data_IF_611429353633
#
_entry.id   IF_611429353633
#
_cell.length_a   1.000
_cell.length_b   1.000
_cell.length_c   1.000
_cell.angle_alpha   90.00
_cell.angle_beta   90.00
_cell.angle_gamma   90.00
#
_symmetry.space_group_name_H-M   'P 1'
#
loop_
_entity.id
_entity.type
_entity.pdbx_description
1 polymer ?
#
# COMPACT_ATOMS: atom_id res chain seq x y z
N UNK A 1 -23.46 -49.52 -1.67
CA UNK A 1 -21.63 -49.62 -2.13
C UNK A 1 -21.34 -47.83 -1.95
N UNK A 2 -21.19 -47.07 -0.91
CA UNK A 2 -21.17 -45.62 -0.90
C UNK A 2 -20.49 -45.19 -1.54
N UNK A 3 -20.22 -44.20 -2.52
CA UNK A 3 -19.35 -43.18 -3.83
C UNK A 3 -19.72 -41.83 -2.79
N UNK A 4 -18.47 -41.22 -1.77
CA UNK A 4 -18.48 -40.37 -1.75
C UNK A 4 -17.70 -39.29 -2.87
N UNK A 5 -18.35 -38.01 -2.52
CA UNK A 5 -17.73 -36.97 -3.70
C UNK A 5 -16.35 -36.53 -3.43
N UNK A 6 -15.76 -36.69 -4.16
CA UNK A 6 -14.48 -36.30 -4.57
C UNK A 6 -14.37 -34.82 -3.92
N UNK A 7 -13.57 -34.08 -3.10
CA UNK A 7 -13.76 -32.93 -2.30
C UNK A 7 -12.37 -32.31 -3.75
N UNK A 8 -12.79 -31.62 -4.70
CA UNK A 8 -11.79 -30.94 -5.21
C UNK A 8 -10.83 -30.13 -4.44
N UNK A 9 -9.75 -30.37 -4.99
CA UNK A 9 -8.50 -29.66 -4.03
C UNK A 9 -7.96 -28.49 -4.48
N UNK A 10 -8.03 -27.40 -3.75
CA UNK A 10 -7.13 -26.35 -4.02
C UNK A 10 -5.94 -27.21 -4.35
N UNK A 11 -5.22 -26.73 -5.74
CA UNK A 11 -3.97 -27.14 -6.38
C UNK A 11 -3.24 -25.91 -5.62
N UNK A 12 -2.40 -25.97 -4.36
CA UNK A 12 -1.58 -25.11 -4.23
C UNK A 12 -0.59 -24.53 -5.28
N UNK A 13 -0.80 -23.16 -6.11
CA UNK A 13 -0.01 -23.04 -6.83
C UNK A 13 1.34 -22.00 -6.32
N UNK A 14 2.53 -22.56 -5.88
CA UNK A 14 3.64 -22.20 -5.23
C UNK A 14 3.79 -20.98 -5.79
N UNK A 15 3.84 -19.86 -4.60
CA UNK A 15 4.68 -18.56 -5.27
C UNK A 15 6.19 -18.89 -5.27
N UNK A 16 6.69 -18.60 -6.71
CA UNK A 16 7.61 -18.84 -7.08
C UNK A 16 8.60 -17.46 -6.63
N UNK A 17 9.10 -18.19 -5.48
CA UNK A 17 10.44 -16.61 -5.29
C UNK A 17 11.88 -17.63 -5.80
N UNK A 18 12.77 -16.99 -6.25
CA UNK A 18 14.42 -17.83 -6.70
C UNK A 18 14.18 -17.99 -7.96
N UNK A 19 14.44 -17.22 -9.05
CA UNK A 19 15.94 -17.27 -9.84
C UNK A 19 16.29 -16.35 -10.45
N UNK A 20 16.83 -15.60 -9.37
CA UNK A 20 18.26 -14.97 -10.18
C UNK A 20 19.36 -15.03 -9.51
N UNK A 21 20.36 -15.53 -9.89
CA UNK A 21 21.83 -16.36 -10.10
C UNK A 21 22.19 -16.19 -8.85
N UNK A 22 22.91 -16.74 -8.09
CA UNK A 22 23.39 -16.49 -6.93
C UNK A 22 24.68 -16.17 -7.49
N UNK A 23 25.35 -15.02 -7.09
CA UNK A 23 26.84 -14.51 -7.65
C UNK A 23 27.03 -14.12 -5.76
N UNK A 24 27.78 -15.58 -5.33
CA UNK A 24 28.52 -15.59 -3.62
C UNK A 24 29.41 -14.46 -3.37
N UNK A 25 29.03 -13.56 -2.64
CA UNK A 25 29.88 -13.11 -1.90
C UNK A 25 30.60 -13.69 -0.86
N UNK A 26 32.03 -13.74 -1.10
CA UNK A 26 32.72 -15.10 -0.46
C UNK A 26 33.59 -14.07 0.93
N UNK A 27 33.11 -14.44 2.18
CA UNK A 27 33.61 -12.62 2.82
C UNK A 27 34.80 -12.99 3.18
N UNK A 28 36.18 -11.86 3.17
CA UNK A 28 37.20 -11.83 3.61
C UNK A 28 37.95 -12.67 4.44
N UNK A 29 38.40 -14.20 4.17
CA UNK A 29 38.82 -15.04 5.61
C UNK A 29 39.93 -14.49 6.41
N UNK A 30 39.23 -14.68 7.84
CA UNK A 30 39.60 -14.49 8.91
C UNK A 30 41.44 -14.44 8.54
N UNK A 31 42.43 -13.31 8.74
CA UNK A 31 43.36 -13.70 9.20
C UNK A 31 43.61 -13.64 10.28
N UNK A 32 44.31 -14.96 10.75
CA UNK A 32 44.93 -14.65 12.84
C UNK A 32 45.38 -13.67 13.15
N UNK A 33 44.77 -12.94 14.17
CA UNK A 33 45.43 -12.53 14.90
C UNK A 33 46.29 -13.28 15.94
N UNK A 34 47.49 -13.68 15.38
CA UNK A 34 48.49 -13.95 16.15
C UNK A 34 49.85 -12.64 16.15
N UNK A 35 50.18 -12.35 17.38
CA UNK A 35 51.47 -11.47 17.60
C UNK A 35 51.17 -9.87 17.44
N UNK A 36 50.62 -9.59 18.54
CA UNK A 36 51.39 -8.08 18.91
C UNK A 36 51.27 -8.17 20.27
N UNK A 37 52.29 -8.97 20.86
CA UNK A 37 52.40 -8.69 22.44
C UNK A 37 52.08 -7.19 23.17
N UNK A 38 51.24 -6.92 24.01
CA UNK A 38 51.14 -5.86 25.02
C UNK A 38 52.16 -5.37 25.18
N UNK A 39 53.07 -4.28 24.89
CA UNK A 39 54.14 -3.13 25.45
C UNK A 39 53.31 -2.36 26.07
N UNK A 40 53.73 -2.75 27.65
CA UNK A 40 53.41 -1.82 28.51
C UNK A 40 53.44 -0.16 28.90
N UNK A 41 51.91 -0.06 29.41
CA UNK A 41 51.92 1.34 30.07
C UNK A 41 51.49 2.40 29.25
N UNK A 42 50.81 2.97 29.03
CA UNK A 42 50.27 4.48 29.07
C UNK A 42 48.88 4.26 30.44
N UNK A 43 48.86 5.07 31.18
CA UNK A 43 47.77 5.44 31.58
C UNK A 43 47.62 6.70 30.80
N UNK A 44 46.20 6.88 30.54
CA UNK A 44 45.84 8.35 30.57
C UNK A 44 44.51 7.87 31.50
N UNK A 45 45.20 8.58 32.82
CA UNK A 45 44.61 9.51 33.39
C UNK A 45 43.70 10.84 33.37
N UNK A 46 42.64 10.61 32.69
CA UNK A 46 41.76 11.84 32.72
C UNK A 46 41.60 12.22 31.05
N UNK A 47 40.55 12.07 30.57
CA UNK A 47 39.83 12.50 29.36
C UNK A 47 38.66 12.89 29.58
N UNK A 48 38.22 14.83 29.59
CA UNK A 48 36.94 15.11 30.47
C UNK A 48 36.01 14.41 29.02
N UNK A 49 34.55 14.36 29.40
CA UNK A 49 33.74 14.41 29.04
C UNK A 49 33.35 14.98 27.77
N UNK A 50 33.08 14.49 26.58
CA UNK A 50 33.61 15.41 25.37
C UNK A 50 31.89 15.01 24.16
N UNK A 51 31.52 15.98 23.65
CA UNK A 51 30.53 16.00 23.20
C UNK A 51 30.62 15.34 21.75
N UNK A 52 29.75 14.96 21.13
CA UNK A 52 29.66 14.31 19.78
C UNK A 52 30.20 15.46 18.71
N UNK A 53 29.67 16.40 19.09
CA UNK A 53 30.13 17.54 18.65
C UNK A 53 31.51 18.09 18.23
N UNK A 54 32.17 18.31 19.36
CA UNK A 54 33.31 18.26 19.77
C UNK A 54 34.24 17.14 19.09
N UNK A 55 33.99 15.97 19.09
CA UNK A 55 34.32 14.70 18.94
C UNK A 55 34.80 14.63 16.74
N UNK A 56 33.31 15.08 16.58
CA UNK A 56 33.44 15.38 15.22
C UNK A 56 34.09 16.52 15.04
N UNK A 57 34.47 17.93 15.54
CA UNK A 57 34.80 18.94 15.01
C UNK A 57 36.54 18.66 15.35
N UNK A 58 37.00 17.84 16.39
CA UNK A 58 38.39 16.73 16.43
C UNK A 58 38.66 16.29 14.94
N UNK A 59 37.88 15.39 14.12
CA UNK A 59 37.83 14.07 13.18
C UNK A 59 37.69 15.25 12.30
N UNK A 60 37.15 16.49 12.07
CA UNK A 60 37.40 17.46 11.26
C UNK A 60 38.21 17.93 11.09
N UNK A 61 38.74 18.75 12.03
CA UNK A 61 40.04 19.62 12.20
C UNK A 61 41.19 18.83 11.82
N UNK A 62 41.55 17.34 12.47
CA UNK A 62 42.41 16.85 12.04
C UNK A 62 42.30 16.13 10.70
N UNK A 63 41.15 16.40 10.29
CA UNK A 63 40.97 15.66 8.70
C UNK A 63 41.47 17.34 7.55
N UNK A 64 41.07 18.41 8.06
CA UNK A 64 41.22 19.69 7.36
C UNK A 64 42.68 19.86 7.79
N UNK A 65 43.46 20.07 8.60
CA UNK A 65 44.71 20.14 9.31
C UNK A 65 45.82 19.19 8.13
N UNK A 66 45.41 18.02 8.14
CA UNK A 66 46.24 17.07 7.15
C UNK A 66 45.39 16.81 5.78
N UNK A 67 44.42 16.97 5.13
CA UNK A 67 43.99 17.08 3.98
C UNK A 67 44.99 17.75 2.84
N UNK A 68 45.81 18.49 3.59
CA UNK A 68 46.76 19.32 2.78
C UNK A 68 48.03 18.15 2.66
N UNK A 69 48.16 17.56 3.26
CA UNK A 69 49.14 16.20 3.05
C UNK A 69 48.49 14.85 2.41
N UNK A 70 47.29 14.67 2.23
CA UNK A 70 46.66 14.08 2.09
C UNK A 70 46.46 13.96 0.45
N UNK A 71 46.42 15.13 -0.27
CA UNK A 71 46.08 15.50 -1.50
C UNK A 71 47.36 15.79 -2.65
N UNK A 72 48.03 16.02 -1.86
CA UNK A 72 49.75 16.05 -2.52
C UNK A 72 51.11 15.61 -2.05
N UNK A 73 51.26 14.60 -2.37
CA UNK A 73 52.76 13.93 -2.94
C UNK A 73 52.78 12.29 -2.38
N UNK A 74 53.00 12.04 -3.41
CA UNK A 74 53.65 10.37 -3.68
C UNK A 74 54.62 9.76 -2.97
N UNK A 75 55.24 10.42 -2.04
CA UNK A 75 56.69 10.60 -1.51
C UNK A 75 56.60 10.05 -0.28
N UNK A 76 57.39 8.62 0.01
CA UNK A 76 57.21 8.14 0.92
C UNK A 76 57.86 8.04 2.30
N UNK A 77 58.83 9.75 2.79
CA UNK A 77 58.69 10.29 4.00
C UNK A 77 58.17 10.54 4.70
N UNK A 78 56.67 10.92 4.02
CA UNK A 78 55.28 10.87 5.44
C UNK A 78 54.49 9.96 5.64
N UNK A 79 54.63 8.54 5.01
CA UNK A 79 54.55 7.44 5.00
C UNK A 79 53.77 7.10 6.44
N UNK A 80 54.76 7.10 7.75
CA UNK A 80 54.70 6.81 9.03
C UNK A 80 53.32 7.43 9.64
N UNK A 81 53.69 9.16 9.45
CA UNK A 81 53.02 10.33 10.22
C UNK A 81 51.77 10.04 9.54
N UNK A 82 51.00 9.73 8.12
CA UNK A 82 49.53 9.24 8.24
C UNK A 82 49.52 8.01 8.15
N UNK A 83 50.10 7.06 8.61
CA UNK A 83 49.50 5.94 8.97
C UNK A 83 49.07 5.80 10.56
N UNK A 84 50.02 6.86 11.26
CA UNK A 84 49.79 7.52 12.33
C UNK A 84 48.59 8.41 12.91
N UNK A 85 48.50 9.59 12.10
CA UNK A 85 46.94 9.90 12.04
C UNK A 85 46.04 9.12 12.25
N UNK A 86 45.91 8.14 10.94
CA UNK A 86 45.08 7.49 10.31
C UNK A 86 44.36 6.16 11.82
N UNK A 87 45.48 6.07 12.04
CA UNK A 87 45.52 5.06 13.44
C UNK A 87 44.77 5.74 14.70
N UNK A 88 45.61 6.66 14.81
CA UNK A 88 44.60 7.78 16.14
C UNK A 88 43.26 7.64 15.61
N UNK A 89 42.83 8.29 14.51
CA UNK A 89 41.57 8.36 13.80
C UNK A 89 41.14 7.47 13.85
N UNK A 90 41.42 6.29 13.45
CA UNK A 90 40.66 4.89 13.67
C UNK A 90 40.18 4.52 15.28
N UNK A 91 41.40 4.72 16.14
CA UNK A 91 41.32 4.46 17.42
C UNK A 91 40.39 5.34 18.03
N UNK A 92 40.19 6.64 17.58
CA UNK A 92 39.26 7.73 18.48
C UNK A 92 38.03 7.11 18.32
N UNK A 93 37.55 6.68 16.79
CA UNK A 93 36.37 5.98 16.44
C UNK A 93 36.11 4.83 17.11
N UNK A 94 36.84 3.90 17.18
CA UNK A 94 37.01 2.50 17.60
C UNK A 94 36.71 2.77 19.50
N UNK A 95 36.99 3.52 19.76
CA UNK A 95 37.38 4.24 21.58
C UNK A 95 35.43 4.57 21.71
N UNK A 96 34.87 5.54 20.48
CA UNK A 96 33.97 6.03 20.83
C UNK A 96 32.45 5.05 20.51
N UNK A 97 33.28 4.08 19.46
CA UNK A 97 32.10 2.56 19.13
C UNK A 97 31.74 1.77 20.46
N UNK A 98 32.50 2.16 21.62
CA UNK A 98 32.01 1.61 22.41
C UNK A 98 32.37 2.25 24.21
N UNK A 99 32.19 3.71 23.74
CA UNK A 99 31.64 4.75 24.87
C UNK A 99 29.80 4.24 25.03
N UNK A 100 29.53 3.91 25.89
CA UNK A 100 27.80 3.73 25.72
C UNK A 100 26.90 5.20 25.74
N UNK A 101 27.83 6.02 27.12
CA UNK A 101 27.34 7.63 26.95
C UNK A 101 27.36 8.58 25.42
N UNK A 102 28.35 7.99 24.91
CA UNK A 102 28.53 8.43 23.66
C UNK A 102 27.51 8.42 22.66
N UNK A 103 27.43 6.73 22.22
CA UNK A 103 26.55 5.89 21.47
C UNK A 103 24.91 6.42 22.14
N UNK A 104 24.67 6.26 23.37
CA UNK A 104 23.46 6.86 23.70
C UNK A 104 22.62 7.95 23.08
N UNK A 105 23.80 9.18 23.56
CA UNK A 105 23.75 10.78 23.03
C UNK A 105 23.70 10.80 21.29
N UNK A 106 23.91 9.61 20.50
CA UNK A 106 24.06 9.43 18.92
C UNK A 106 23.27 9.27 18.88
N UNK A 107 22.49 7.69 19.18
CA UNK A 107 21.05 7.24 19.33
C UNK A 107 20.15 8.28 19.54
N UNK A 108 19.98 8.89 20.20
CA UNK A 108 18.74 9.78 20.83
C UNK A 108 18.84 11.34 19.99
N UNK A 109 20.08 11.32 19.41
CA UNK A 109 19.66 12.30 17.55
C UNK A 109 19.30 12.28 16.58
N UNK A 110 19.69 10.87 16.18
CA UNK A 110 19.68 10.01 15.20
C UNK A 110 19.48 8.39 15.61
N UNK A 111 18.50 7.72 14.83
CA UNK A 111 18.58 6.33 15.63
C UNK A 111 19.14 5.73 14.66
N UNK A 112 19.77 6.05 13.07
CA UNK A 112 20.65 5.27 12.29
C UNK A 112 22.24 5.33 13.07
N UNK A 113 22.51 5.89 14.01
CA UNK A 113 23.92 5.69 14.77
C UNK A 113 24.15 4.61 15.61
N UNK A 114 22.62 3.92 15.70
CA UNK A 114 23.32 2.78 15.99
C UNK A 114 24.11 1.67 15.21
N UNK A 115 24.07 1.92 13.82
CA UNK A 115 24.76 1.01 12.77
C UNK A 115 26.10 1.08 13.26
N UNK A 116 27.25 2.00 13.89
CA UNK A 116 28.63 2.40 14.09
C UNK A 116 28.28 1.53 15.74
N UNK A 117 27.47 1.40 16.40
CA UNK A 117 27.64 0.90 17.80
C UNK A 117 28.61 -0.34 17.61
N UNK A 118 29.52 -0.77 18.84
CA UNK A 118 30.40 -1.53 18.90
C UNK A 118 29.44 -2.97 19.23
N UNK A 119 29.33 -4.21 18.68
CA UNK A 119 28.39 -5.08 18.85
C UNK A 119 27.24 -5.40 20.49
N UNK A 120 28.07 -5.15 21.60
CA UNK A 120 27.80 -5.83 22.80
C UNK A 120 27.02 -3.90 23.02
N UNK A 121 26.68 -3.29 22.76
CA UNK A 121 25.90 -2.08 23.26
C UNK A 121 24.95 -1.91 21.68
N UNK A 122 24.79 -3.06 20.26
CA UNK A 122 23.83 -3.19 19.77
C UNK A 122 22.86 -4.12 20.28
N UNK A 123 23.69 -4.57 21.71
CA UNK A 123 22.92 -5.75 22.06
C UNK A 123 22.45 -5.12 23.78
N UNK A 124 22.78 -3.49 23.67
CA UNK A 124 22.54 -3.50 25.23
C UNK A 124 20.90 -2.69 24.77
N UNK A 125 19.77 -3.20 25.80
CA UNK A 125 19.10 -3.16 25.85
C UNK A 125 18.13 -1.04 25.78
N UNK A 126 19.14 -0.29 26.46
CA UNK A 126 18.73 0.95 26.83
C UNK A 126 19.37 1.59 25.67
N UNK A 127 20.08 1.32 25.05
CA UNK A 127 20.84 1.64 24.13
C UNK A 127 19.95 1.82 22.37
N UNK A 128 19.21 0.53 22.59
CA UNK A 128 18.17 0.09 21.35
C UNK A 128 17.20 1.06 21.43
N UNK A 129 16.85 1.15 23.21
CA UNK A 129 15.33 1.64 23.30
C UNK A 129 15.78 3.28 23.17
N UNK A 130 16.66 3.80 23.13
CA UNK A 130 17.12 4.94 22.51
C UNK A 130 16.93 5.61 21.14
N UNK A 131 17.63 4.26 20.18
CA UNK A 131 17.37 4.61 19.04
C UNK A 131 16.56 3.97 18.24
N UNK A 132 15.38 3.53 19.17
CA UNK A 132 13.95 2.88 18.32
C UNK A 132 13.34 4.28 18.67
N UNK A 133 13.27 4.71 19.67
CA UNK A 133 12.40 5.74 19.92
C UNK A 133 12.45 6.78 19.04
N UNK A 134 13.84 6.79 18.57
CA UNK A 134 14.22 8.23 17.74
C UNK A 134 14.02 8.09 16.27
N UNK A 135 14.28 6.53 15.82
CA UNK A 135 13.96 6.19 14.46
C UNK A 135 13.63 4.68 14.17
N UNK A 136 12.49 3.94 14.21
CA UNK A 136 11.84 2.91 13.94
C UNK A 136 12.67 1.94 13.37
N UNK A 137 13.12 2.04 12.39
CA UNK A 137 14.01 1.09 11.63
C UNK A 137 15.51 0.92 12.03
N UNK A 138 15.83 1.54 13.21
CA UNK A 138 16.92 1.15 14.20
C UNK A 138 17.03 -0.20 14.43
N UNK A 139 15.59 -0.39 14.45
CA UNK A 139 15.17 -2.29 15.31
C UNK A 139 16.58 -2.74 13.80
N UNK A 140 16.39 -2.99 13.26
CA UNK A 140 17.22 -3.70 12.10
C UNK A 140 19.21 -4.51 12.33
N UNK A 141 19.41 -3.26 13.59
CA UNK A 141 20.66 -3.51 14.07
C UNK A 141 20.66 -3.83 15.32
N UNK A 142 19.81 -3.98 15.97
CA UNK A 142 19.47 -4.95 17.24
C UNK A 142 20.04 -6.22 17.37
N UNK A 143 19.94 -7.01 18.38
CA UNK A 143 20.49 -8.30 17.98
C UNK A 143 19.58 -8.95 18.04
N UNK A 144 19.64 -10.56 17.08
CA UNK A 144 18.24 -11.00 17.43
C UNK A 144 17.39 -11.26 18.67
N UNK A 145 17.66 -11.21 20.02
CA UNK A 145 17.22 -11.71 21.06
C UNK A 145 16.68 -10.72 21.36
N UNK A 146 17.10 -9.04 21.17
CA UNK A 146 16.12 -7.62 21.05
C UNK A 146 15.21 -7.71 20.11
N UNK A 147 15.67 -8.12 18.95
CA UNK A 147 14.45 -8.62 18.09
C UNK A 147 13.11 -9.19 17.96
N UNK A 148 13.20 -9.93 19.44
CA UNK A 148 12.44 -10.93 19.92
C UNK A 148 11.23 -9.94 20.88
N UNK A 149 11.88 -9.03 21.47
CA UNK A 149 11.79 -8.36 22.62
C UNK A 149 9.89 -7.78 21.91
N UNK A 150 8.79 -8.11 22.49
CA UNK A 150 7.75 -7.79 22.16
C UNK A 150 7.44 -6.35 22.08
N UNK A 151 7.67 -5.95 23.30
CA UNK A 151 7.80 -4.44 23.63
C UNK A 151 8.74 -3.60 22.95
N UNK A 152 9.99 -3.75 22.93
CA UNK A 152 10.70 -3.02 21.95
C UNK A 152 10.57 -3.48 20.22
N UNK A 153 9.62 -4.15 19.65
CA UNK A 153 9.47 -4.16 18.43
C UNK A 153 7.79 -3.31 18.47
N UNK A 154 7.07 -3.57 19.48
CA UNK A 154 5.93 -2.57 19.19
C UNK A 154 6.28 -1.15 19.17
N UNK A 155 7.43 -0.59 20.23
CA UNK A 155 7.97 0.60 20.33
C UNK A 155 8.64 1.17 19.05
N UNK A 156 9.35 0.48 18.12
CA UNK A 156 9.80 0.48 17.20
C UNK A 156 8.94 0.75 15.96
N UNK A 157 8.10 -0.18 16.01
CA UNK A 157 6.56 -0.14 15.17
C UNK A 157 5.83 1.12 15.50
N UNK A 158 5.97 1.84 16.53
CA UNK A 158 4.80 3.24 16.91
C UNK A 158 5.06 4.09 16.01
N UNK A 159 7.25 4.02 15.68
CA UNK A 159 7.86 5.13 15.17
C UNK A 159 7.48 4.50 13.84
N UNK A 160 7.83 3.66 13.05
CA UNK A 160 7.69 3.55 11.97
C UNK A 160 7.21 1.64 11.81
N UNK A 161 6.21 1.72 10.85
CA UNK A 161 5.61 0.42 10.44
C UNK A 161 6.52 -0.30 10.00
N UNK A 162 7.41 -0.36 8.91
CA UNK A 162 8.19 -0.97 8.65
C UNK A 162 9.71 -1.82 9.11
N UNK A 163 9.12 -1.33 10.48
CA UNK A 163 10.30 -1.58 11.56
C UNK A 163 10.09 -3.40 11.81
N UNK A 164 8.42 -3.53 11.55
CA UNK A 164 8.24 -5.06 11.18
C UNK A 164 8.73 -5.88 10.35
N UNK A 165 9.36 -5.58 9.63
CA UNK A 165 10.34 -6.08 8.31
C UNK A 165 11.37 -6.97 9.40
N UNK A 166 11.90 -6.31 10.39
CA UNK A 166 13.12 -7.08 11.47
C UNK A 166 12.69 -7.90 12.74
N UNK A 167 11.04 -8.12 12.56
CA UNK A 167 10.48 -8.65 13.71
C UNK A 167 10.09 -10.38 12.88
N UNK A 168 10.69 -11.23 14.29
CA UNK A 168 10.71 -12.57 13.48
C UNK A 168 9.26 -13.11 12.97
N UNK A 169 9.32 -14.19 12.30
CA UNK A 169 8.19 -14.58 12.19
C UNK A 169 7.03 -15.02 12.42
N UNK A 170 7.54 -15.40 14.06
CA UNK A 170 6.83 -15.94 15.29
C UNK A 170 5.90 -14.99 15.78
N UNK A 171 6.30 -13.95 16.14
CA UNK A 171 5.58 -12.19 16.37
C UNK A 171 4.42 -12.26 15.09
N UNK A 172 4.69 -12.36 13.78
CA UNK A 172 4.07 -11.79 12.94
C UNK A 172 3.17 -13.07 12.86
N UNK A 173 3.24 -14.22 12.80
CA UNK A 173 2.28 -15.35 13.30
C UNK A 173 1.60 -15.05 14.33
N UNK A 174 1.79 -14.27 15.25
CA UNK A 174 0.74 -14.45 16.73
C UNK A 174 0.07 -13.24 16.75
N UNK A 175 -1.33 -13.85 16.86
CA UNK A 175 -2.77 -12.99 16.74
C UNK A 175 -2.74 -12.00 17.62
N UNK A 176 -2.42 -12.25 18.87
CA UNK A 176 -2.07 -10.47 20.11
C UNK A 176 -1.07 -9.73 19.67
N UNK A 177 -0.02 -10.01 19.03
CA UNK A 177 0.96 -9.33 18.90
C UNK A 177 0.59 -8.48 17.64
N UNK A 178 -0.18 -9.38 16.83
CA UNK A 178 -0.26 -8.49 15.49
C UNK A 178 -1.83 -7.57 15.78
N UNK A 179 -2.84 -7.62 16.29
CA UNK A 179 -3.84 -7.19 17.59
C UNK A 179 -3.24 -5.58 17.72
N UNK A 180 -2.10 -5.86 18.72
CA UNK A 180 -1.76 -5.09 19.45
C UNK A 180 -1.02 -3.84 18.02
N UNK A 181 -0.34 -4.46 16.90
CA UNK A 181 0.75 -3.92 16.72
C UNK A 181 -0.41 -3.24 15.68
N UNK A 182 -1.68 -3.56 15.12
CA UNK A 182 -2.40 -3.06 14.31
C UNK A 182 -3.93 -1.89 15.01
N UNK A 183 -3.47 -1.86 16.09
CA UNK A 183 -3.90 -0.88 16.83
C UNK A 183 -3.30 0.64 17.05
N UNK A 184 -2.23 0.29 16.84
CA UNK A 184 -0.80 1.67 16.78
C UNK A 184 -1.33 1.93 15.54
N UNK A 185 -1.27 1.62 14.11
CA UNK A 185 -1.28 1.35 13.06
C UNK A 185 -1.48 -0.26 11.97
N UNK A 186 -3.12 0.43 11.52
CA UNK A 186 -3.11 -0.77 11.03
C UNK A 186 -2.61 -0.97 9.56
N UNK A 187 -1.67 0.11 8.93
CA UNK A 187 -1.04 -0.53 7.67
C UNK A 187 0.25 -1.91 8.08
N UNK A 188 0.20 -1.64 9.55
CA UNK A 188 1.04 -3.03 9.89
C UNK A 188 0.67 -4.69 9.65
N UNK A 189 -0.67 -4.55 9.19
CA UNK A 189 -1.06 -5.87 8.45
C UNK A 189 -0.61 -6.40 7.44
N UNK A 190 0.32 -5.50 6.53
CA UNK A 190 0.54 -5.96 5.47
C UNK A 190 1.79 -6.87 5.90
N UNK A 191 2.29 -6.89 7.37
CA UNK A 191 3.37 -7.94 7.79
C UNK A 191 2.58 -9.06 8.55
N UNK A 192 1.25 -9.24 8.39
CA UNK A 192 0.89 -10.64 8.79
C UNK A 192 0.97 -11.79 7.85
N UNK A 193 0.93 -12.68 8.70
CA UNK A 193 1.00 -14.07 8.18
C UNK A 193 -0.28 -14.31 7.19
N UNK A 194 0.00 -14.71 6.37
CA UNK A 194 -1.44 -15.20 5.52
C UNK A 194 -2.40 -15.84 6.16
N UNK A 195 -2.37 -16.59 7.49
CA UNK A 195 -3.48 -16.91 8.56
C UNK A 195 -4.12 -16.08 9.16
N UNK A 196 -3.25 -14.87 9.48
CA UNK A 196 -3.46 -14.05 9.76
C UNK A 196 -4.81 -12.76 9.56
N UNK A 197 -3.95 -12.96 7.76
CA UNK A 197 -4.60 -12.31 6.91
C UNK A 197 -5.60 -12.66 6.28
N UNK A 198 -5.80 -13.83 6.70
CA UNK A 198 -7.29 -14.34 6.46
C UNK A 198 -8.15 -14.15 7.65
N UNK A 199 -7.75 -13.89 8.57
CA UNK A 199 -8.60 -14.17 10.31
C UNK A 199 -9.37 -12.59 10.58
N UNK A 200 -10.93 -12.45 10.47
CA UNK A 200 -11.50 -11.48 10.79
C UNK A 200 -11.38 -10.69 11.76
N UNK A 201 -11.04 -11.09 12.66
CA UNK A 201 -10.89 -10.29 13.89
C UNK A 201 -9.33 -9.06 13.34
N UNK A 202 -8.31 -9.88 13.28
CA UNK A 202 -7.22 -8.86 12.83
C UNK A 202 -7.16 -7.79 11.19
N UNK A 203 -8.44 -8.74 10.66
CA UNK A 203 -8.83 -7.70 9.56
C UNK A 203 -9.54 -6.23 10.05
N UNK A 204 -10.38 -6.46 11.02
CA UNK A 204 -11.44 -5.96 11.65
C UNK A 204 -10.62 -4.90 12.45
N UNK A 205 -9.54 -4.72 13.30
CA UNK A 205 -8.75 -4.42 14.07
C UNK A 205 -8.03 -3.46 13.36
N UNK A 206 -7.30 -3.77 12.21
CA UNK A 206 -6.62 -3.35 11.09
C UNK A 206 -7.44 -2.06 10.52
N UNK A 207 -8.38 -2.22 9.97
CA UNK A 207 -9.79 -1.84 9.51
C UNK A 207 -9.96 -0.37 10.45
N UNK A 208 -10.10 -0.83 11.36
CA UNK A 208 -10.46 0.26 12.81
C UNK A 208 -9.12 1.36 12.92
N UNK A 209 -8.29 1.31 12.82
CA UNK A 209 -7.35 2.01 13.25
C UNK A 209 -6.99 3.07 12.40
N UNK A 210 -7.38 2.75 11.23
CA UNK A 210 -7.18 3.71 9.67
C UNK A 210 -8.12 4.43 9.38
N UNK A 211 -9.44 4.10 10.19
CA UNK A 211 -10.50 5.28 10.42
C UNK A 211 -10.45 6.41 10.57
N UNK A 212 -9.36 7.08 11.28
CA UNK A 212 -9.20 8.34 11.60
C UNK A 212 -8.69 9.43 11.36
N UNK A 213 -7.26 9.31 10.23
CA UNK A 213 -6.75 10.07 9.14
C UNK A 213 -7.57 10.46 8.28
N UNK A 214 -9.14 11.23 8.42
CA UNK A 214 -10.06 12.24 7.88
C UNK A 214 -9.48 13.41 6.88
N UNK A 215 -8.36 13.68 7.08
CA UNK A 215 -7.51 14.91 6.31
C UNK A 215 -6.77 14.67 5.10
N UNK A 216 -6.24 13.23 4.85
CA UNK A 216 -5.12 12.63 4.16
C UNK A 216 -5.64 11.49 3.31
N UNK A 217 -6.13 11.45 2.39
CA UNK A 217 -6.59 9.89 1.61
C UNK A 217 -5.72 9.85 1.01
N UNK A 218 -4.81 8.90 1.27
CA UNK A 218 -4.36 7.67 0.76
C UNK A 218 -3.96 6.65 1.82
N UNK A 219 -3.56 6.37 2.88
CA UNK A 219 -2.85 5.50 3.78
C UNK A 219 -3.97 4.71 4.43
N UNK A 220 -5.28 5.06 5.00
CA UNK A 220 -5.77 4.59 5.81
C UNK A 220 -6.76 3.32 5.03
N UNK A 221 -6.49 3.19 3.40
CA UNK A 221 -7.27 2.38 2.48
C UNK A 221 -6.02 0.67 2.78
N UNK A 222 -5.23 0.91 3.05
CA UNK A 222 -3.94 0.03 2.51
C UNK A 222 -4.07 -1.39 3.42
N UNK A 223 -4.60 -1.47 4.38
CA UNK A 223 -4.97 -2.43 5.44
C UNK A 223 -5.60 -3.61 4.68
N UNK A 224 -6.98 -3.48 4.10
CA UNK A 224 -7.60 -4.23 3.94
C UNK A 224 -7.11 -4.81 2.20
N UNK A 225 -6.48 -4.04 1.57
CA UNK A 225 -5.92 -4.89 0.32
C UNK A 225 -4.91 -6.48 0.52
N UNK A 226 -4.78 -6.27 1.76
CA UNK A 226 -3.31 -7.34 2.12
C UNK A 226 -5.06 -8.95 2.96
N UNK A 227 -5.89 -8.58 3.00
CA UNK A 227 -7.06 -9.54 3.71
C UNK A 227 -7.63 -10.51 2.43
N UNK A 228 -7.48 -11.57 3.20
CA UNK A 228 -7.19 -12.91 2.55
C UNK A 228 -8.53 -13.47 2.62
N UNK A 229 -9.15 -14.60 1.88
CA UNK A 229 -10.49 -15.28 1.67
C UNK A 229 -11.63 -14.52 1.76
N UNK A 230 -11.48 -13.38 1.08
CA UNK A 230 -12.61 -12.79 0.19
C UNK A 230 -12.62 -11.23 2.12
N UNK A 231 -12.12 -11.22 2.34
CA UNK A 231 -12.72 -10.12 3.88
C UNK A 231 -12.35 -8.85 3.19
N UNK A 232 -11.55 -8.74 2.41
CA UNK A 232 -11.21 -7.30 1.51
C UNK A 232 -12.64 -7.00 0.34
N UNK A 233 -13.40 -8.14 0.63
CA UNK A 233 -15.38 -7.59 -0.11
C UNK A 233 -16.29 -8.12 1.23
N UNK A 234 -15.93 -8.59 2.20
CA UNK A 234 -16.93 -8.76 3.09
C UNK A 234 -17.55 -7.34 4.00
N UNK A 235 -18.52 -7.97 4.03
CA UNK A 235 -19.20 -6.43 4.43
C UNK A 235 -18.91 -5.49 6.07
N UNK A 236 -18.77 -6.30 6.70
CA UNK A 236 -18.24 -6.07 8.04
C UNK A 236 -16.67 -4.69 8.34
N UNK A 237 -16.14 -5.52 7.15
CA UNK A 237 -14.71 -5.17 6.94
C UNK A 237 -14.29 -3.91 6.17
N UNK A 238 -15.48 -3.58 5.34
CA UNK A 238 -15.38 -2.51 3.93
C UNK A 238 -16.29 -1.30 5.13
N UNK A 239 -17.32 -1.51 5.88
CA UNK A 239 -18.03 -1.06 6.76
C UNK A 239 -16.90 -0.28 8.13
N UNK A 240 -16.37 -0.95 8.12
CA UNK A 240 -15.08 -0.61 9.06
C UNK A 240 -14.05 0.46 8.55
N UNK A 241 -13.64 -0.47 7.54
CA UNK A 241 -12.94 0.30 6.57
C UNK A 241 -13.40 1.77 5.93
N UNK A 242 -14.94 2.01 6.59
CA UNK A 242 -15.41 3.46 5.88
C UNK A 242 -15.55 3.43 4.14
N UNK A 243 -15.24 2.36 3.61
CA UNK A 243 -15.55 2.13 1.89
C UNK A 243 -17.12 1.82 1.75
N UNK A 244 -17.72 1.53 2.65
CA UNK A 244 -19.03 1.14 3.19
C UNK A 244 -19.69 1.97 3.68
N UNK A 245 -21.13 2.36 3.51
CA UNK A 245 -22.20 3.24 4.35
C UNK A 245 -23.20 1.92 4.80
N UNK A 246 -23.27 2.18 6.16
CA UNK A 246 -24.57 1.69 6.81
C UNK A 246 -26.29 1.81 5.99
N UNK A 247 -25.97 2.32 5.26
CA UNK A 247 -27.32 2.56 4.37
C UNK A 247 -27.28 1.67 3.17
N UNK A 248 -26.18 0.80 3.15
CA UNK A 248 -26.27 -0.22 2.00
C UNK A 248 -27.70 -1.08 2.33
N UNK A 249 -28.31 -1.33 1.64
CA UNK A 249 -29.62 -2.04 1.85
C UNK A 249 -29.04 -3.47 1.06
N UNK A 250 -28.73 -5.34 1.82
CA UNK A 250 -28.68 -5.75 1.13
C UNK A 250 -30.35 -6.61 0.51
N UNK A 251 -30.19 -6.41 -0.23
CA UNK A 251 -31.20 -6.73 -1.15
C UNK A 251 -31.74 -8.42 -1.12
N UNK A 252 -30.84 -8.86 -1.13
CA UNK A 252 -31.37 -10.59 -0.33
C UNK A 252 -31.74 -10.17 1.02
N UNK A 253 -31.94 -9.57 1.60
CA UNK A 253 -33.15 -9.32 2.85
C UNK A 253 -34.18 -8.61 2.42
N UNK A 254 -35.41 -9.75 3.41
CA UNK A 254 -36.32 -9.51 3.10
C UNK A 254 -37.12 -7.88 3.01
N UNK A 255 -36.57 -6.83 3.00
CA UNK A 255 -36.97 -5.36 3.62
C UNK A 255 -36.33 -4.35 2.84
N UNK A 256 -36.78 -4.11 1.28
CA UNK A 256 -35.91 -2.97 0.53
C UNK A 256 -37.15 -2.38 0.90
N UNK A 257 -37.32 -1.02 1.42
CA UNK A 257 -38.30 -0.35 1.29
C UNK A 257 -38.69 0.44 -0.01
N UNK A 258 -39.85 0.24 -0.50
CA UNK A 258 -40.22 1.11 -1.43
C UNK A 258 -39.50 2.43 -2.50
N UNK A 259 -39.16 2.75 -1.33
CA UNK A 259 -38.40 4.36 -1.28
C UNK A 259 -37.30 4.19 -2.20
N UNK A 260 -36.28 3.06 -1.87
CA UNK A 260 -35.01 2.88 -2.21
C UNK A 260 -35.07 2.25 -3.88
N UNK A 261 -35.98 1.82 -4.28
CA UNK A 261 -36.58 1.58 -5.65
C UNK A 261 -36.05 2.30 -6.54
N UNK A 262 -36.45 3.53 -5.61
CA UNK A 262 -36.89 4.75 -7.15
C UNK A 262 -35.81 5.64 -7.32
N UNK A 263 -34.73 5.59 -6.37
CA UNK A 263 -33.50 6.36 -6.41
C UNK A 263 -32.81 6.02 -7.80
N UNK A 264 -32.33 7.48 -8.39
CA UNK A 264 -30.99 7.19 -9.35
C UNK A 264 -29.50 6.35 -9.08
N UNK A 265 -29.51 5.34 -10.01
CA UNK A 265 -28.30 4.39 -9.55
C UNK A 265 -27.38 4.85 -10.51
N UNK A 266 -26.22 4.82 -9.52
CA UNK A 266 -24.71 5.35 -9.90
C UNK A 266 -23.81 3.83 -10.23
N UNK A 267 -23.55 3.34 -11.04
CA UNK A 267 -22.74 1.81 -11.34
C UNK A 267 -21.11 2.50 -10.98
N UNK A 268 -20.15 1.73 -10.46
CA UNK A 268 -19.11 2.00 -10.78
C UNK A 268 -18.43 1.01 -11.39
N UNK A 269 -17.58 1.00 -12.49
CA UNK A 269 -16.81 0.39 -13.19
C UNK A 269 -15.11 0.73 -12.61
N UNK A 270 -14.46 -0.13 -12.00
CA UNK A 270 -13.63 0.29 -11.60
C UNK A 270 -12.44 -0.75 -11.74
N UNK A 271 -11.05 -1.13 -11.57
CA UNK A 271 -10.24 -2.00 -12.74
C UNK A 271 -10.26 -3.23 -11.17
N UNK A 272 -11.27 -4.08 -11.85
CA UNK A 272 -11.25 -5.64 -11.41
C UNK A 272 -9.42 -6.03 -10.74
N UNK A 273 -9.54 -6.08 -9.69
CA UNK A 273 -8.09 -6.10 -8.49
C UNK A 273 -8.22 -6.48 -7.11
N UNK A 274 -8.48 -7.64 -6.71
CA UNK A 274 -8.25 -8.35 -5.48
C UNK A 274 -6.57 -7.94 -4.94
N UNK A 275 -6.15 -7.96 -4.33
CA UNK A 275 -4.75 -7.75 -3.30
C UNK A 275 -4.11 -7.11 -3.30
N UNK A 276 -3.29 -6.83 -2.93
CA UNK A 276 -1.36 -5.77 -2.76
C UNK A 276 -1.25 -4.83 -3.62
N UNK A 277 -1.62 -5.18 -4.62
CA UNK A 277 -0.98 -4.32 -5.43
C UNK A 277 -1.92 -3.36 -6.81
N UNK A 278 -3.12 -3.55 -6.06
CA UNK A 278 -4.03 -1.98 -6.46
C UNK A 278 -3.35 -0.81 -6.38
N UNK A 279 -4.04 0.19 -7.23
CA UNK A 279 -3.93 1.24 -6.75
C UNK A 279 -4.76 1.43 -5.90
N UNK A 280 -4.76 2.80 -5.05
CA UNK A 280 -5.91 3.39 -4.08
C UNK A 280 -6.37 4.34 -5.04
N UNK A 281 -6.26 4.54 -6.21
CA UNK A 281 -7.12 5.64 -6.78
C UNK A 281 -8.66 5.46 -7.04
N UNK A 282 -9.26 4.28 -7.47
CA UNK A 282 -10.25 3.70 -7.63
C UNK A 282 -11.47 3.92 -6.48
N UNK A 283 -10.52 3.57 -5.26
CA UNK A 283 -10.94 3.55 -3.54
C UNK A 283 -11.28 5.19 -3.29
N UNK A 284 -10.17 5.76 -3.94
CA UNK A 284 -10.05 7.10 -3.61
C UNK A 284 -11.32 7.91 -4.13
N UNK A 285 -11.24 7.68 -5.24
CA UNK A 285 -12.10 8.15 -5.75
C UNK A 285 -13.86 8.05 -5.79
N UNK A 286 -13.91 6.74 -4.94
CA UNK A 286 -15.06 6.37 -4.66
C UNK A 286 -15.56 7.06 -3.33
N UNK A 287 -14.31 7.38 -2.37
CA UNK A 287 -14.92 8.12 -1.01
C UNK A 287 -15.37 9.61 -1.79
N UNK A 288 -15.04 9.97 -1.98
CA UNK A 288 -14.95 11.43 -2.47
C UNK A 288 -16.02 11.74 -3.27
N UNK A 289 -16.47 11.21 -4.15
CA UNK A 289 -17.38 11.06 -5.43
C UNK A 289 -18.38 10.64 -3.93
N UNK A 290 -18.73 9.92 -3.09
CA UNK A 290 -19.98 9.85 -2.03
C UNK A 290 -20.22 10.97 -0.94
N UNK A 291 -19.08 11.79 -1.04
CA UNK A 291 -18.56 13.11 0.26
C UNK A 291 -19.03 14.13 -0.89
N UNK A 292 -19.15 14.24 -1.80
CA UNK A 292 -20.11 15.42 -2.98
C UNK A 292 -21.10 16.01 -2.48
N UNK A 293 -21.54 17.23 -2.49
CA UNK A 293 -22.85 17.25 -1.74
C UNK A 293 -23.76 17.32 -3.14
N UNK A 294 -23.52 17.11 -4.04
CA UNK A 294 -24.78 16.51 -5.14
C UNK A 294 -24.73 15.15 -5.18
N UNK A 295 -24.07 14.50 -4.62
CA UNK A 295 -24.23 12.87 -4.88
C UNK A 295 -24.45 12.09 -3.57
N UNK A 296 -23.72 13.12 -2.37
CA UNK A 296 -24.72 12.57 -1.41
C UNK A 296 -26.22 13.10 -0.72
N UNK A 297 -26.73 13.59 -1.93
CA UNK A 297 -28.41 13.87 -2.06
C UNK A 297 -29.12 12.63 -1.96
N UNK A 298 -29.84 12.66 -1.45
CA UNK A 298 -30.98 11.18 -1.19
C UNK A 298 -31.53 10.48 -2.56
N UNK A 299 -31.66 11.56 -3.56
CA UNK A 299 -31.74 10.79 -4.97
C UNK A 299 -31.07 10.14 -5.32
N UNK A 300 -29.54 9.66 -5.23
CA UNK A 300 -28.39 9.06 -5.96
C UNK A 300 -28.24 7.63 -4.67
N UNK A 301 -27.57 6.42 -5.38
CA UNK A 301 -27.10 5.27 -4.60
C UNK A 301 -26.32 4.94 -5.40
N UNK A 302 -24.93 4.36 -4.92
CA UNK A 302 -23.88 4.17 -5.38
C UNK A 302 -23.55 2.78 -5.52
N UNK A 303 -23.51 1.44 -6.68
CA UNK A 303 -23.47 0.74 -6.65
C UNK A 303 -21.86 0.40 -6.71
N UNK A 304 -21.31 -0.40 -5.49
CA UNK A 304 -19.60 -0.81 -6.16
C UNK A 304 -19.46 -2.41 -6.41
N UNK A 305 -18.65 -2.02 -7.67
CA UNK A 305 -18.79 -4.24 -7.71
C UNK A 305 -17.74 -4.47 -7.01
N UNK A 306 -16.58 -4.31 -6.38
CA UNK A 306 -15.81 -5.14 -5.84
C UNK A 306 -16.37 -5.09 -4.43
N UNK A 307 -17.69 -4.57 -4.23
CA UNK A 307 -17.80 -4.13 -2.58
C UNK A 307 -18.50 -5.85 -2.23
N UNK A 308 -18.70 -6.94 -3.19
CA UNK A 308 -19.32 -7.92 -2.56
C UNK A 308 -18.52 -9.01 -2.85
N UNK A 309 -18.34 -10.18 -2.49
CA UNK A 309 -17.70 -11.21 -2.67
C UNK A 309 -18.94 -12.04 -3.45
N UNK A 310 -18.30 -12.41 -4.85
CA UNK A 310 -19.34 -12.64 -6.07
C UNK A 310 -18.93 -13.78 -6.69
N UNK A 311 -20.31 -14.72 -7.63
CA UNK A 311 -19.57 -15.63 -8.26
C UNK A 311 -19.31 -15.29 -9.46
N UNK A 312 -18.85 -16.40 -10.37
CA UNK A 312 -18.15 -16.22 -11.55
C UNK A 312 -18.63 -17.51 -12.40
N UNK A 313 -18.65 -17.63 -13.51
CA UNK A 313 -19.50 -18.78 -14.59
C UNK A 313 -18.13 -18.82 -15.60
N UNK A 314 -17.18 -17.67 -15.74
CA UNK A 314 -15.99 -17.26 -15.98
C UNK A 314 -14.94 -17.76 -15.25
N UNK A 315 -14.36 -19.19 -15.16
CA UNK A 315 -13.30 -19.40 -14.65
C UNK A 315 -11.87 -18.61 -14.71
N UNK A 316 -11.67 -17.65 -15.71
CA UNK A 316 -10.71 -16.89 -15.62
C UNK A 316 -11.22 -15.66 -15.31
N UNK A 317 -12.09 -15.11 -14.92
CA UNK A 317 -12.79 -14.06 -14.42
C UNK A 317 -13.87 -12.72 -15.77
N UNK A 318 -12.70 -12.46 -16.00
CA UNK A 318 -11.95 -11.60 -16.99
C UNK A 318 -11.56 -11.99 -18.25
N UNK A 319 -12.00 -13.10 -19.01
CA UNK A 319 -11.80 -13.13 -20.21
C UNK A 319 -12.69 -12.66 -21.40
N UNK A 320 -12.22 -11.83 -21.83
CA UNK A 320 -12.58 -11.78 -22.87
C UNK A 320 -13.33 -12.46 -24.18
N UNK A 321 -12.77 -13.64 -24.06
CA UNK A 321 -13.53 -14.17 -24.86
C UNK A 321 -14.60 -15.24 -24.90
N UNK A 322 -14.89 -15.23 -23.29
CA UNK A 322 -16.06 -16.04 -22.52
C UNK A 322 -17.36 -15.53 -23.31
N UNK A 323 -17.66 -16.41 -23.12
CA UNK A 323 -19.18 -16.06 -23.90
C UNK A 323 -20.60 -15.75 -22.75
N UNK A 324 -19.86 -15.29 -21.73
CA UNK A 324 -20.97 -14.98 -20.58
C UNK A 324 -21.07 -13.39 -20.80
N UNK A 325 -22.14 -12.88 -20.98
CA UNK A 325 -22.91 -11.44 -20.87
C UNK A 325 -23.22 -10.90 -19.96
N UNK A 326 -23.69 -11.78 -19.47
CA UNK A 326 -24.27 -11.33 -17.64
C UNK A 326 -25.80 -11.63 -18.00
N UNK A 327 -25.96 -12.08 -19.54
CA UNK A 327 -27.81 -12.08 -19.34
C UNK A 327 -28.08 -13.46 -19.22
N UNK A 328 -29.38 -13.75 -18.94
CA UNK A 328 -29.94 -15.28 -19.03
C UNK A 328 -29.55 -16.49 -19.57
N UNK A 329 -29.52 -16.02 -20.78
CA UNK A 329 -28.95 -16.73 -22.22
C UNK A 329 -27.48 -16.91 -22.05
N UNK A 330 -26.61 -15.80 -21.88
CA UNK A 330 -25.14 -16.28 -22.44
C UNK A 330 -24.47 -16.92 -20.45
N UNK A 331 -25.06 -16.48 -19.55
CA UNK A 331 -24.91 -17.17 -18.20
C UNK A 331 -24.74 -18.65 -18.08
N UNK A 332 -24.05 -19.04 -17.52
CA UNK A 332 -23.87 -20.65 -17.33
C UNK A 332 -23.82 -21.14 -16.01
N UNK A 333 -24.20 -20.03 -15.26
CA UNK A 333 -24.87 -20.06 -13.79
C UNK A 333 -26.09 -21.05 -13.94
N UNK A 334 -26.89 -22.05 -12.62
CA UNK A 334 -27.96 -22.65 -12.56
C UNK A 334 -29.00 -20.98 -12.63
N UNK A 335 -29.95 -21.44 -13.52
CA UNK A 335 -31.53 -20.51 -13.80
C UNK A 335 -31.58 -19.67 -12.57
N UNK A 336 -31.77 -20.15 -11.19
CA UNK A 336 -32.01 -19.50 -10.17
C UNK A 336 -30.92 -18.77 -9.85
N UNK A 337 -29.49 -18.63 -9.81
CA UNK A 337 -28.65 -17.26 -9.68
C UNK A 337 -28.41 -16.69 -11.26
N UNK A 338 -29.53 -16.53 -11.62
CA UNK A 338 -29.64 -15.56 -13.21
C UNK A 338 -30.47 -15.25 -13.46
N UNK A 339 -31.61 -15.06 -12.53
CA UNK A 339 -32.90 -14.63 -12.30
C UNK A 339 -33.66 -13.94 -11.25
N UNK A 340 -34.06 -12.51 -11.86
CA UNK A 340 -34.36 -11.59 -10.49
C UNK A 340 -33.01 -10.80 -10.05
N UNK A 341 -33.07 -10.71 -8.52
CA UNK A 341 -32.37 -10.06 -7.98
C UNK A 341 -31.05 -10.54 -7.84
N UNK A 342 -29.84 -9.74 -8.15
CA UNK A 342 -28.59 -11.12 -8.04
C UNK A 342 -27.52 -11.45 -6.62
N UNK A 343 -27.94 -12.52 -6.09
CA UNK A 343 -27.11 -13.24 -4.83
C UNK A 343 -26.22 -12.70 -5.04
N UNK A 344 -25.99 -12.29 -3.27
CA UNK A 344 -24.40 -11.97 -3.26
C UNK A 344 -23.37 -13.50 -3.17
N UNK A 345 -22.29 -13.35 -3.50
CA UNK A 345 -21.57 -14.92 -3.83
C UNK A 345 -21.90 -15.87 -4.46
N UNK A 346 -22.87 -15.81 -4.55
CA UNK A 346 -23.57 -16.88 -5.40
C UNK A 346 -23.71 -16.80 -6.96
N UNK A 347 -24.40 -15.31 -7.63
CA UNK A 347 -24.58 -14.83 -8.70
C UNK A 347 -23.66 -14.61 -9.58
N UNK A 348 -23.57 -15.03 -10.98
CA UNK A 348 -22.42 -14.72 -11.48
C UNK A 348 -22.00 -12.93 -11.92
N UNK A 349 -20.72 -12.28 -11.22
CA UNK A 349 -20.42 -11.27 -11.25
C UNK A 349 -21.09 -10.27 -12.58
N UNK A 350 -20.92 -10.97 -13.86
CA UNK A 350 -21.40 -10.83 -15.46
C UNK A 350 -23.19 -10.42 -14.89
N UNK A 351 -23.03 -11.14 -14.21
CA UNK A 351 -24.65 -11.26 -14.68
C UNK A 351 -25.04 -10.17 -13.50
N UNK A 352 -24.80 -10.12 -12.35
CA UNK A 352 -25.11 -8.98 -11.23
C UNK A 352 -24.36 -7.49 -11.87
N UNK A 353 -23.35 -7.34 -12.35
CA UNK A 353 -23.03 -6.31 -13.01
C UNK A 353 -24.03 -5.43 -13.92
N UNK A 354 -24.60 -6.42 -14.85
CA UNK A 354 -25.60 -5.90 -16.00
C UNK A 354 -27.23 -6.27 -15.39
N UNK A 355 -27.22 -6.26 -14.30
CA UNK A 355 -28.74 -6.32 -13.61
C UNK A 355 -28.57 -4.77 -13.19
N UNK A 356 -27.62 -4.78 -12.16
CA UNK A 356 -27.72 -3.26 -12.07
C UNK A 356 -27.05 -2.28 -13.15
N UNK A 357 -26.87 -2.35 -14.23
CA UNK A 357 -26.60 -1.41 -15.16
C UNK A 357 -27.81 -1.11 -15.82
N UNK A 358 -28.78 -2.42 -16.13
CA UNK A 358 -30.29 -2.33 -16.62
C UNK A 358 -31.37 -1.34 -15.57
N UNK A 359 -30.61 -1.53 -14.16
CA UNK A 359 -31.71 -0.69 -13.59
C UNK A 359 -31.41 0.78 -13.49
N UNK A 360 -30.04 0.86 -13.60
CA UNK A 360 -29.40 2.28 -13.75
C UNK A 360 -30.40 3.18 -14.63
N UNK A 361 -30.05 2.32 -15.99
CA UNK A 361 -30.51 2.85 -17.02
C UNK A 361 -32.42 3.26 -17.00
N UNK A 362 -32.41 2.48 -16.35
CA UNK A 362 -34.44 2.62 -16.65
C UNK A 362 -35.03 3.26 -14.80
N UNK A 363 -34.09 3.88 -14.29
CA UNK A 363 -33.81 4.99 -13.11
C UNK A 363 -33.56 6.31 -13.82
N UNK A 364 -32.92 6.36 -15.05
CA UNK A 364 -32.35 7.77 -15.28
C UNK A 364 -30.86 7.67 -14.74
N UNK A 365 -30.08 6.71 -14.10
CA UNK A 365 -28.79 6.81 -13.46
C UNK A 365 -28.02 7.04 -15.00
N UNK A 366 -26.48 6.81 -14.36
CA UNK A 366 -25.19 6.20 -15.20
C UNK A 366 -24.08 5.24 -14.54
N UNK A 367 -22.95 5.19 -15.76
CA UNK A 367 -22.02 4.36 -15.20
C UNK A 367 -20.87 5.56 -15.06
N UNK A 368 -19.98 5.45 -14.32
CA UNK A 368 -18.99 5.80 -13.72
C UNK A 368 -17.49 4.86 -13.91
N UNK A 369 -16.92 4.62 -14.75
CA UNK A 369 -15.82 4.33 -15.00
C UNK A 369 -14.68 4.99 -14.91
N UNK A 370 -13.47 4.25 -13.58
CA UNK A 370 -12.56 4.86 -13.42
C UNK A 370 -11.53 4.42 -13.80
N UNK A 371 -10.30 5.26 -14.20
CA UNK A 371 -9.59 4.60 -15.36
C UNK A 371 -7.96 4.81 -14.82
N UNK A 372 -6.95 3.80 -14.08
CA UNK A 372 -6.15 3.80 -13.84
C UNK A 372 -5.24 3.98 -14.79
N UNK A 373 -4.01 4.70 -14.41
CA UNK A 373 -2.61 4.79 -15.13
C UNK A 373 -2.47 3.33 -15.17
N UNK A 374 -1.80 3.27 -16.51
CA UNK A 374 -0.45 1.95 -16.68
C UNK A 374 0.57 2.36 -15.65
N UNK A 375 1.36 1.04 -15.22
CA UNK A 375 2.41 0.69 -14.30
C UNK A 375 3.77 1.54 -14.82
N UNK A 376 4.56 2.26 -13.96
CA UNK A 376 5.68 2.44 -14.26
C UNK A 376 6.62 2.46 -15.37
N UNK A 377 6.60 0.95 -15.30
CA UNK A 377 7.42 -0.03 -16.37
C UNK A 377 6.20 0.23 -17.43
N UNK A 378 6.02 0.28 -17.78
CA UNK A 378 4.90 0.32 -19.03
C UNK A 378 4.74 1.63 -19.49
N UNK A 379 5.19 2.79 -19.03
CA UNK A 379 5.19 4.80 -19.63
C UNK A 379 5.68 4.56 -20.44
N UNK A 380 5.25 5.17 -21.80
CA UNK A 380 6.30 5.89 -22.56
C UNK A 380 6.55 7.24 -22.40
N UNK A 381 8.13 7.13 -22.39
CA UNK A 381 8.56 8.40 -22.62
C UNK A 381 9.24 8.95 -24.04
N UNK A 382 9.21 10.29 -24.26
CA UNK A 382 8.54 11.50 -23.07
C UNK A 382 7.29 11.92 -22.77
N UNK A 383 6.31 12.04 -21.44
CA UNK A 383 5.70 12.50 -21.57
C UNK A 383 5.47 13.52 -22.16
N UNK A 384 4.86 13.66 -23.19
CA UNK A 384 4.94 14.33 -24.58
C UNK A 384 4.70 15.78 -24.04
N UNK A 385 5.01 17.13 -24.70
CA UNK A 385 5.35 18.33 -24.79
C UNK A 385 3.79 18.86 -24.36
N UNK A 386 3.92 19.69 -23.21
CA UNK A 386 2.59 20.50 -22.67
C UNK A 386 1.74 20.62 -23.28
N UNK A 387 1.69 20.64 -24.65
CA UNK A 387 0.68 20.86 -25.57
C UNK A 387 0.15 19.75 -26.33
N UNK A 388 0.42 18.39 -26.31
CA UNK A 388 0.14 17.38 -27.20
C UNK A 388 -0.83 16.71 -25.66
N UNK A 389 -2.35 16.71 -25.86
CA UNK A 389 -3.39 16.26 -24.67
C UNK A 389 -3.40 14.51 -25.52
N UNK A 390 -3.04 14.01 -26.13
CA UNK A 390 -3.49 12.97 -26.90
C UNK A 390 -2.36 11.68 -26.19
N UNK A 391 -1.40 12.23 -25.52
CA UNK A 391 0.00 11.45 -24.72
C UNK A 391 -0.48 10.28 -23.69
N UNK A 392 -1.75 11.52 -23.31
CA UNK A 392 -1.98 11.21 -21.84
C UNK A 392 -2.82 10.10 -21.77
N UNK A 393 -4.08 9.71 -22.55
CA UNK A 393 -4.27 8.52 -23.21
C UNK A 393 -3.95 7.69 -23.13
N UNK A 394 -2.81 7.75 -23.87
CA UNK A 394 -1.81 6.39 -24.08
C UNK A 394 -0.96 5.85 -22.99
N UNK A 395 -1.47 6.45 -21.57
CA UNK A 395 -0.52 5.84 -20.69
C UNK A 395 -1.93 5.46 -19.25
N UNK A 396 -2.95 5.49 -19.75
CA UNK A 396 -4.15 4.92 -18.94
C UNK A 396 -4.75 3.63 -19.62
N UNK A 397 -5.16 2.29 -19.18
CA UNK A 397 -5.59 1.40 -19.75
C UNK A 397 -7.08 0.55 -18.99
N UNK A 398 -8.01 0.51 -19.31
CA UNK A 398 -8.93 -0.10 -18.76
C UNK A 398 -8.43 -1.60 -18.67
N UNK A 399 -8.40 -2.35 -17.60
CA UNK A 399 -8.34 -3.47 -17.84
C UNK A 399 -9.25 -4.21 -18.28
N UNK A 400 -9.11 -5.76 -18.52
CA UNK A 400 -10.22 -7.19 -19.17
C UNK A 400 -11.50 -6.65 -18.95
N UNK A 401 -11.66 -7.08 -17.54
CA UNK A 401 -13.19 -6.88 -17.03
C UNK A 401 -14.01 -5.46 -17.13
N UNK A 402 -12.97 -4.24 -16.88
CA UNK A 402 -14.06 -2.87 -17.28
C UNK A 402 -14.16 -3.31 -18.40
N UNK A 403 -13.42 -3.81 -20.27
CA UNK A 403 -13.80 -3.22 -21.21
C UNK A 403 -15.12 -4.52 -21.29
N UNK A 404 -14.87 -5.58 -20.67
CA UNK A 404 -16.40 -6.46 -20.46
C UNK A 404 -17.68 -5.46 -19.84
N UNK A 405 -17.44 -4.87 -18.90
CA UNK A 405 -18.01 -3.76 -18.33
C UNK A 405 -18.55 -2.79 -19.26
N UNK A 406 -18.05 -2.25 -20.34
CA UNK A 406 -17.96 -1.17 -20.98
C UNK A 406 -19.41 -1.46 -22.51
N UNK A 407 -18.95 -3.27 -22.91
CA UNK A 407 -19.69 -4.11 -23.71
C UNK A 407 -20.81 -3.78 -23.02
N UNK A 408 -21.07 -4.69 -21.52
CA UNK A 408 -22.61 -4.38 -21.17
C UNK A 408 -23.28 -3.00 -20.94
N UNK A 409 -22.68 -2.02 -20.86
CA UNK A 409 -23.18 -0.90 -20.58
C UNK A 409 -23.49 -0.36 -21.75
N UNK A 410 -22.78 -0.73 -23.14
CA UNK A 410 -23.21 0.16 -24.47
C UNK A 410 -24.78 -0.89 -24.89
N UNK A 411 -24.92 -2.36 -24.29
CA UNK A 411 -25.88 -2.79 -24.63
C UNK A 411 -27.09 -2.69 -24.07
N UNK A 412 -26.86 -2.44 -22.33
CA UNK A 412 -27.86 -1.53 -21.91
C UNK A 412 -28.02 -0.14 -21.94
N UNK A 413 -27.66 0.36 -23.11
CA UNK A 413 -27.63 2.23 -23.49
C UNK A 413 -27.56 2.82 -22.36
N UNK A 414 -27.00 2.46 -20.94
CA UNK A 414 -26.84 3.29 -19.98
C UNK A 414 -25.36 4.66 -20.48
N UNK A 415 -25.56 5.46 -19.89
CA UNK A 415 -25.15 6.88 -19.83
C UNK A 415 -23.19 6.29 -19.49
N UNK A 416 -22.20 6.52 -19.83
CA UNK A 416 -20.77 6.35 -19.41
C UNK A 416 -19.98 7.69 -19.18
N UNK A 417 -19.58 7.92 -17.93
CA UNK A 417 -18.55 8.78 -17.60
C UNK A 417 -17.56 8.12 -17.62
N UNK A 418 -16.25 8.63 -17.85
CA UNK A 418 -14.97 7.97 -17.48
C UNK A 418 -14.25 9.04 -16.41
N UNK A 419 -13.80 8.55 -15.78
CA UNK A 419 -12.29 9.67 -15.08
C UNK A 419 -11.32 9.22 -14.64
N UNK A 420 -10.46 9.81 -15.10
CA UNK A 420 -9.11 9.12 -15.66
C UNK A 420 -8.16 9.82 -14.45
N UNK A 421 -7.09 8.55 -13.57
CA UNK A 421 -6.07 9.02 -12.83
C UNK A 421 -5.39 10.03 -13.08
N UNK A 422 -4.88 11.06 -12.65
CA UNK A 422 -3.47 12.06 -12.35
C UNK A 422 -2.17 11.72 -12.61
N UNK A 423 -1.39 12.19 -13.96
CA UNK A 423 -0.30 11.68 -14.12
C UNK A 423 1.33 11.89 -13.17
N UNK A 424 0.36 13.64 -12.56
CA UNK A 424 1.19 14.25 -12.25
C UNK A 424 0.17 14.77 -11.33
N UNK A 425 0.51 15.26 -9.71
CA UNK A 425 0.03 15.94 -8.77
C UNK A 425 -0.01 15.09 -6.90
N UNK A 426 0.05 15.99 -6.00
CA UNK A 426 -0.14 15.72 -4.67
C UNK A 426 -1.59 15.82 -4.47
N UNK A 427 -1.62 15.02 -3.02
CA UNK A 427 -2.85 15.11 -2.71
C UNK A 427 -3.66 16.44 -2.69
N UNK A 428 -3.38 17.27 -3.09
CA UNK A 428 -4.36 18.59 -2.39
C UNK A 428 -5.20 19.18 -3.28
N UNK A 429 -5.15 18.72 -4.59
CA UNK A 429 -5.74 19.48 -5.75
C UNK A 429 -7.05 17.82 -5.98
N UNK A 430 -7.33 16.59 -5.31
CA UNK A 430 -7.90 15.84 -5.54
C UNK A 430 -9.46 16.00 -5.35
N UNK A 431 -9.77 16.52 -4.47
CA UNK A 431 -11.05 16.92 -4.28
C UNK A 431 -12.02 17.76 -5.08
N UNK A 432 -11.17 18.53 -5.79
CA UNK A 432 -11.63 19.61 -6.65
C UNK A 432 -11.94 19.01 -7.98
N UNK A 433 -11.06 18.01 -8.18
CA UNK A 433 -11.35 17.15 -9.46
C UNK A 433 -12.33 16.18 -10.05
N UNK A 434 -12.61 16.06 -8.46
CA UNK A 434 -13.83 14.82 -8.21
C UNK A 434 -14.92 15.92 -8.45
N UNK A 435 -15.18 17.35 -7.80
CA UNK A 435 -16.34 18.28 -8.06
C UNK A 435 -16.67 18.79 -9.51
N UNK A 436 -15.29 18.92 -10.09
CA UNK A 436 -15.60 19.69 -11.56
C UNK A 436 -15.84 18.09 -12.59
N UNK A 437 -15.41 16.91 -11.99
CA UNK A 437 -16.25 15.72 -12.62
C UNK A 437 -17.74 15.81 -12.47
N UNK A 438 -18.51 16.14 -11.11
CA UNK A 438 -19.48 15.80 -11.14
C UNK A 438 -20.32 16.91 -11.43
N UNK A 439 -19.61 18.47 -12.13
CA UNK A 439 -20.63 19.64 -12.35
C UNK A 439 -20.80 19.13 -14.20
N UNK A 440 -19.95 18.06 -14.43
CA UNK A 440 -19.84 17.56 -16.07
C UNK A 440 -21.33 16.96 -15.88
N UNK A 441 -21.30 15.62 -14.90
CA UNK A 441 -22.77 15.14 -14.22
C UNK A 441 -23.74 16.10 -14.50
N UNK A 442 -23.58 17.37 -13.72
CA UNK A 442 -25.00 17.92 -13.23
C UNK A 442 -25.50 18.74 -14.89
N UNK A 443 -24.38 18.93 -15.49
CA UNK A 443 -24.23 19.75 -16.75
C UNK A 443 -25.59 19.12 -17.66
N UNK A 444 -25.13 17.71 -17.78
CA UNK A 444 -25.43 16.70 -18.85
C UNK A 444 -27.24 16.41 -18.37
N UNK A 445 -27.54 16.20 -16.68
CA UNK A 445 -28.75 16.69 -16.78
C UNK A 445 -29.68 17.54 -16.95
N UNK A 446 -28.89 18.85 -16.53
CA UNK A 446 -29.60 20.27 -17.10
C UNK A 446 -30.14 20.24 -18.37
N UNK A 447 -29.17 19.44 -19.43
CA UNK A 447 -29.53 19.61 -20.63
C UNK A 447 -30.34 18.29 -21.17
N UNK A 448 -31.19 17.60 -20.25
CA UNK A 448 -32.17 17.08 -20.20
C UNK A 448 -31.47 15.27 -20.39
N UNK A 449 -30.46 14.94 -20.31
CA UNK A 449 -29.79 13.58 -20.12
C UNK A 449 -30.05 13.04 -21.30
N UNK A 450 -29.97 13.74 -22.50
CA UNK A 450 -30.09 13.00 -23.55
C UNK A 450 -28.91 12.68 -24.52
N UNK A 451 -27.81 13.53 -24.20
CA UNK A 451 -26.56 13.19 -24.81
C UNK A 451 -25.93 11.62 -24.27
N UNK A 452 -25.95 10.56 -24.82
CA UNK A 452 -25.68 9.01 -24.68
C UNK A 452 -23.73 9.22 -25.05
N UNK A 453 -23.68 9.65 -25.26
CA UNK A 453 -22.19 9.29 -25.97
C UNK A 453 -21.47 9.52 -24.55
N UNK A 454 -20.02 8.58 -25.03
CA UNK A 454 -19.11 8.20 -23.53
C UNK A 454 -18.48 9.52 -23.83
N UNK A 455 -18.53 10.25 -22.33
CA UNK A 455 -17.98 11.09 -22.05
C UNK A 455 -16.35 10.89 -21.29
N UNK A 456 -15.35 10.91 -21.99
CA UNK A 456 -13.88 10.91 -20.92
C UNK A 456 -13.70 12.43 -20.60
N UNK A 457 -13.40 12.28 -19.19
CA UNK A 457 -12.79 13.52 -18.31
C UNK A 457 -11.97 13.90 -17.83
N UNK A 458 -10.80 14.00 -18.50
CA UNK A 458 -9.31 13.98 -18.40
C UNK A 458 -9.29 15.44 -17.30
N UNK A 459 -8.34 15.37 -16.70
CA UNK A 459 -8.15 16.45 -15.32
C UNK A 459 -7.07 17.18 -15.65
N UNK A 460 -6.45 17.52 -16.86
CA UNK A 460 -5.91 18.97 -17.48
C UNK A 460 -6.56 20.07 -17.72
N UNK A 461 -5.94 21.41 -17.58
CA UNK A 461 -6.05 22.51 -18.44
C UNK A 461 -7.25 22.72 -19.53
N UNK A 462 -7.52 21.89 -19.70
CA UNK A 462 -8.63 22.00 -20.95
C UNK A 462 -9.73 20.53 -21.07
N UNK A 463 -10.51 20.99 -19.81
CA UNK A 463 -11.57 19.86 -20.11
C UNK A 463 -12.27 19.87 -21.44
N UNK A 464 -11.77 19.18 -22.05
CA UNK A 464 -12.94 18.63 -23.30
C UNK A 464 -14.39 18.65 -22.98
N UNK A 465 -14.87 19.46 -23.45
CA UNK A 465 -16.85 19.50 -23.15
C UNK A 465 -17.29 17.87 -23.42
N UNK A 466 -18.03 17.52 -22.31
CA UNK A 466 -19.29 16.83 -23.12
C UNK A 466 -20.53 17.55 -23.78
#
# INVERSE_FOLDING_TARGET
>A
MESTPEKGGWEEKRCFFADDEEKSYEPPKKKAQNDLKPSSDFEFSGIPTMSVSQLLQIAEKCYEQHRHFLVKNDNYKYASERRRANKEIALAWLESEKDKEVVLTACSQDGNALEYAAPDLQNDKAVIVSACSNHGLALQYASQDLQNDVELVLLACSQHRDALKYAPEELLHDKGFMLQACAQDGNTFQYASQKLQNDKDVVLAACAQNGWMLQSVPECFQSLKFALGGLNQDRDCLIKARLWDDNYVDRNADTVTETQIKKKKIVLSTKFALGARTSAHATKFTVELKKHPYIAQSEFVVYSPNAFNKGTCDPQWTNKNWQCQGTYATCQKPPHLKTGVPKEAESCWRYSFRYHLSEASHLGGFMIQVVDLKKWEEFTWPLTNDDDDDGLYENHDLGDGQRIETKMARETGIKIFRFFEPVRMGPEHYSNWVHQFVLEIQKWYQEGGSNMTECNIVQQRNVRPC
#
